data_IF_080131262288
#
_entry.id   IF_080131262288
#
_cell.length_a   1.000
_cell.length_b   1.000
_cell.length_c   1.000
_cell.angle_alpha   90.00
_cell.angle_beta   90.00
_cell.angle_gamma   90.00
#
_symmetry.space_group_name_H-M   'P 1'
#
loop_
_entity.id
_entity.type
_entity.pdbx_description
1 polymer ?
#
# COMPACT_ATOMS: atom_id res chain seq x y z
N UNK A 1 24.15 -66.54 -24.98
CA UNK A 1 25.43 -65.16 -25.61
C UNK A 1 24.88 -64.56 -26.57
N UNK A 2 25.47 -63.14 -26.60
CA UNK A 2 25.81 -62.40 -27.28
C UNK A 2 24.61 -61.41 -27.84
N UNK A 3 23.88 -60.21 -27.75
CA UNK A 3 24.59 -58.71 -27.97
C UNK A 3 24.12 -58.19 -29.36
N UNK A 4 23.87 -57.10 -29.08
CA UNK A 4 23.26 -55.57 -29.70
C UNK A 4 21.51 -55.19 -30.26
N UNK A 5 21.66 -54.28 -29.61
CA UNK A 5 21.56 -53.10 -29.50
C UNK A 5 21.84 -52.21 -30.71
N UNK A 6 20.22 -51.32 -30.54
CA UNK A 6 19.61 -50.28 -31.28
C UNK A 6 18.65 -49.99 -30.86
N UNK A 7 18.49 -48.78 -29.47
CA UNK A 7 18.88 -47.59 -30.02
C UNK A 7 18.01 -46.57 -30.83
N UNK A 8 16.68 -45.95 -30.75
CA UNK A 8 16.19 -45.00 -31.11
C UNK A 8 15.62 -44.21 -29.84
N UNK A 9 16.01 -43.34 -29.38
CA UNK A 9 16.14 -42.17 -29.29
C UNK A 9 14.11 -41.56 -28.56
N UNK A 10 13.80 -41.78 -27.91
CA UNK A 10 12.73 -41.26 -27.29
C UNK A 10 12.88 -39.60 -26.99
N UNK A 11 12.30 -38.94 -28.04
CA UNK A 11 12.98 -37.24 -27.69
C UNK A 11 11.96 -36.77 -26.44
N UNK A 12 12.28 -36.87 -25.39
CA UNK A 12 11.90 -36.04 -24.04
C UNK A 12 11.75 -34.75 -24.78
N UNK A 13 10.37 -34.33 -25.44
CA UNK A 13 9.90 -33.21 -25.61
C UNK A 13 9.73 -32.51 -24.35
N UNK A 14 10.61 -32.20 -23.37
CA UNK A 14 10.79 -31.40 -22.02
C UNK A 14 10.03 -29.69 -22.55
N UNK A 15 8.64 -30.09 -22.31
CA UNK A 15 7.61 -28.98 -22.20
C UNK A 15 8.10 -28.13 -21.38
N UNK A 16 9.07 -26.97 -22.04
CA UNK A 16 9.11 -25.88 -21.30
C UNK A 16 7.46 -25.65 -21.10
N UNK A 17 7.10 -25.41 -19.87
CA UNK A 17 5.90 -25.17 -19.41
C UNK A 17 6.54 -23.36 -18.80
N UNK A 18 5.87 -22.25 -19.29
CA UNK A 18 6.79 -20.93 -18.69
C UNK A 18 6.52 -21.43 -17.28
N UNK A 19 7.40 -20.80 -16.41
CA UNK A 19 7.26 -20.34 -14.87
C UNK A 19 6.07 -19.57 -15.14
N UNK A 20 4.88 -20.09 -15.12
CA UNK A 20 4.00 -18.91 -14.81
C UNK A 20 3.73 -18.86 -13.02
N UNK A 21 4.53 -17.54 -12.93
CA UNK A 21 4.47 -17.07 -11.07
C UNK A 21 3.43 -17.50 -10.60
N UNK A 22 3.22 -18.56 -9.78
CA UNK A 22 1.87 -18.76 -8.80
C UNK A 22 1.40 -17.98 -7.87
N UNK A 23 2.09 -16.39 -7.77
CA UNK A 23 1.21 -15.54 -7.35
C UNK A 23 -0.15 -14.90 -7.39
N UNK A 24 -1.01 -14.74 -7.03
CA UNK A 24 -2.52 -14.61 -7.06
C UNK A 24 -2.32 -13.04 -8.05
N UNK A 25 -2.70 -12.89 -9.17
CA UNK A 25 -2.74 -11.68 -8.91
C UNK A 25 -3.81 -11.24 -8.94
N UNK A 26 -3.28 -9.11 -8.67
CA UNK A 26 -4.47 -8.73 -8.12
C UNK A 26 -5.62 -8.33 -9.25
N UNK A 27 -6.67 -8.76 -8.36
CA UNK A 27 -8.15 -8.64 -9.20
C UNK A 27 -9.03 -7.33 -8.70
N UNK A 28 -8.29 -6.15 -9.43
CA UNK A 28 -8.96 -4.99 -9.11
C UNK A 28 -10.80 -4.84 -9.34
N UNK A 29 -11.14 -4.89 -8.06
CA UNK A 29 -12.35 -5.26 -7.79
C UNK A 29 -13.08 -3.05 -7.89
N UNK A 30 -13.85 -3.09 -8.77
CA UNK A 30 -14.17 -1.89 -8.91
C UNK A 30 -15.02 -1.37 -7.49
N UNK A 31 -14.94 -1.70 -6.43
CA UNK A 31 -15.59 -1.32 -5.18
C UNK A 31 -14.59 -1.30 -4.20
N UNK A 32 -13.58 -1.52 -4.94
CA UNK A 32 -11.91 -1.45 -3.88
C UNK A 32 -11.74 -0.11 -3.93
N UNK A 33 -11.17 0.61 -2.60
CA UNK A 33 -10.66 1.85 -2.32
C UNK A 33 -8.72 1.25 -1.99
N UNK A 34 -8.36 1.74 -3.18
CA UNK A 34 -6.48 1.61 -2.59
C UNK A 34 -6.42 2.73 -1.95
N UNK A 35 -5.39 2.30 -1.34
CA UNK A 35 -4.91 3.58 0.09
C UNK A 35 -3.17 3.43 -1.02
N UNK A 36 -2.90 4.58 -1.12
CA UNK A 36 -1.08 4.25 -1.80
C UNK A 36 -0.56 5.23 -0.99
N UNK A 37 0.90 4.79 -0.07
CA UNK A 37 1.62 5.18 0.49
C UNK A 37 3.08 5.25 -0.83
N UNK A 38 3.72 6.52 -1.51
CA UNK A 38 4.54 6.64 -2.28
C UNK A 38 5.64 6.55 -1.79
N UNK A 39 6.29 5.70 -2.68
CA UNK A 39 8.06 5.87 -2.15
C UNK A 39 8.60 6.89 -1.68
N UNK A 40 9.45 7.51 -0.83
CA UNK A 40 10.22 8.61 -0.90
C UNK A 40 11.74 8.21 -0.91
N UNK A 41 12.04 9.18 -0.41
CA UNK A 41 14.25 9.14 -0.57
C UNK A 41 14.29 8.81 0.85
N UNK A 42 15.41 7.86 1.23
CA UNK A 42 15.72 7.66 2.52
C UNK A 42 15.04 6.84 3.80
N UNK A 43 15.46 6.56 4.40
CA UNK A 43 14.96 5.42 5.77
C UNK A 43 13.51 5.46 5.97
N UNK A 44 12.48 6.80 5.51
CA UNK A 44 11.57 7.11 5.36
C UNK A 44 10.47 6.21 5.26
N UNK A 45 10.85 5.37 4.06
CA UNK A 45 10.19 4.35 3.66
C UNK A 45 9.80 3.19 4.46
N UNK A 46 11.19 3.12 5.24
CA UNK A 46 10.60 1.97 6.48
C UNK A 46 9.60 2.36 7.95
N UNK A 47 9.35 3.73 7.81
CA UNK A 47 8.20 4.21 8.84
C UNK A 47 6.90 3.44 8.03
N UNK A 48 6.17 2.47 9.26
CA UNK A 48 5.18 2.21 8.93
C UNK A 48 4.48 2.97 9.30
N UNK A 49 3.11 3.38 8.07
CA UNK A 49 1.78 3.95 8.39
C UNK A 49 0.61 3.19 8.89
N UNK A 50 0.01 2.87 9.98
CA UNK A 50 -1.18 2.66 10.62
C UNK A 50 -2.73 3.13 9.83
N UNK A 51 -3.74 2.25 9.32
CA UNK A 51 -4.65 2.75 8.93
C UNK A 51 -5.28 2.51 10.01
N UNK A 52 -6.42 3.68 10.41
CA UNK A 52 -7.60 2.84 11.19
C UNK A 52 -8.76 3.70 10.24
N UNK A 53 -9.62 2.81 10.37
CA UNK A 53 -10.92 2.75 9.71
C UNK A 53 -12.19 3.10 11.01
N UNK A 54 -13.24 4.03 10.78
CA UNK A 54 -14.65 3.94 11.78
C UNK A 54 -15.42 4.28 11.05
N UNK A 55 -16.00 3.09 10.83
CA UNK A 55 -17.39 3.42 10.25
C UNK A 55 -18.56 4.43 10.95
N UNK A 56 -19.85 4.72 10.25
CA UNK A 56 -20.66 5.70 10.48
C UNK A 56 -21.05 5.83 11.84
N UNK A 57 -20.99 5.12 12.44
CA UNK A 57 -21.38 4.89 14.12
C UNK A 57 -20.39 5.75 14.76
N UNK A 58 -19.18 5.31 14.22
CA UNK A 58 -17.92 5.78 14.88
C UNK A 58 -17.21 4.46 15.54
N UNK A 59 -17.53 3.53 15.20
CA UNK A 59 -16.62 2.19 15.61
C UNK A 59 -15.46 1.56 14.78
N UNK A 60 -14.80 1.32 15.93
CA UNK A 60 -13.48 0.90 14.63
C UNK A 60 -13.37 -0.76 14.42
N UNK A 61 -13.80 -0.84 13.18
CA UNK A 61 -13.86 -1.71 12.04
C UNK A 61 -12.07 -1.95 11.66
N UNK A 62 -10.94 -1.05 11.68
CA UNK A 62 -9.72 -1.73 11.23
C UNK A 62 -9.70 -2.95 11.40
N UNK A 63 -10.18 -3.88 11.82
CA UNK A 63 -9.63 -5.50 12.28
C UNK A 63 -10.73 -6.27 12.29
N UNK A 64 -12.05 -5.65 11.91
CA UNK A 64 -13.68 -6.95 11.82
C UNK A 64 -14.39 -6.19 10.85
N UNK A 65 -14.08 -5.64 10.03
CA UNK A 65 -15.07 -5.68 8.97
C UNK A 65 -13.99 -5.55 7.67
N UNK A 66 -13.04 -5.57 7.90
CA UNK A 66 -11.96 -4.93 6.45
C UNK A 66 -11.15 -5.89 6.26
N UNK A 67 -10.78 -6.47 4.45
CA UNK A 67 -10.08 -7.70 4.31
C UNK A 67 -9.08 -6.24 3.30
N UNK A 68 -7.63 -6.73 3.86
CA UNK A 68 -6.74 -5.77 2.96
C UNK A 68 -5.66 -6.46 2.28
N UNK A 69 -5.57 -6.45 1.00
CA UNK A 69 -4.45 -6.85 0.27
C UNK A 69 -3.51 -5.96 0.03
N UNK A 70 -2.01 -6.34 -0.62
CA UNK A 70 -0.88 -5.67 -0.74
C UNK A 70 -0.36 -5.46 -1.90
N UNK A 71 0.02 -4.21 -2.62
CA UNK A 71 0.95 -4.45 -3.70
C UNK A 71 2.51 -3.92 -3.32
N UNK A 72 3.17 -3.72 -4.25
CA UNK A 72 4.78 -3.32 -3.92
C UNK A 72 4.31 -2.90 -5.37
N UNK A 73 4.57 -0.86 -5.45
CA UNK A 73 4.87 -0.24 -7.08
C UNK A 73 5.94 -1.12 -8.05
N UNK A 74 6.75 -1.32 -7.50
CA UNK A 74 8.31 -1.95 -8.04
C UNK A 74 7.78 -3.24 -8.24
N UNK A 75 7.02 -4.40 -8.34
CA UNK A 75 6.07 -5.54 -8.24
C UNK A 75 5.10 -5.32 -8.18
N UNK A 76 4.15 -4.99 -9.21
CA UNK A 76 3.06 -4.74 -9.50
C UNK A 76 2.36 -5.58 -9.95
N UNK A 77 0.85 -5.94 -9.27
CA UNK A 77 0.26 -7.32 -9.42
C UNK A 77 0.60 -8.53 -8.91
N UNK A 78 1.26 -8.75 -7.45
CA UNK A 78 1.59 -9.81 -6.82
C UNK A 78 1.01 -9.29 -5.63
N UNK A 79 0.04 -9.96 -5.42
CA UNK A 79 -0.99 -10.06 -3.89
C UNK A 79 0.26 -10.40 -2.95
N UNK A 80 0.41 -9.34 -2.06
CA UNK A 80 0.81 -10.23 -0.37
C UNK A 80 -0.16 -10.01 0.59
N UNK A 81 -0.13 -11.01 1.24
CA UNK A 81 -1.00 -10.78 2.53
C UNK A 81 -0.65 -10.67 3.79
N UNK A 82 -0.33 -9.43 4.68
CA UNK A 82 -0.15 -9.02 5.87
C UNK A 82 -1.32 -9.66 6.84
N UNK A 83 -1.50 -10.30 8.04
CA UNK A 83 -2.35 -10.83 8.78
C UNK A 83 -2.46 -9.72 9.70
N UNK A 84 -3.44 -9.10 9.85
CA UNK A 84 -4.29 -8.66 11.27
C UNK A 84 -3.26 -7.20 11.68
N UNK A 85 -2.48 -6.51 10.46
CA UNK A 85 -2.35 -5.34 10.64
C UNK A 85 -2.06 -4.07 9.31
N UNK A 86 -3.02 -3.56 9.77
CA UNK A 86 -3.34 -3.07 8.49
C UNK A 86 -2.24 -1.64 8.22
N UNK A 87 -0.95 -1.53 7.66
CA UNK A 87 -0.19 -0.61 8.23
C UNK A 87 0.67 -0.78 6.28
N UNK A 88 1.43 0.48 6.08
CA UNK A 88 1.88 0.71 4.89
C UNK A 88 3.18 1.13 4.89
N UNK A 89 4.16 0.65 4.01
CA UNK A 89 5.48 1.03 3.87
C UNK A 89 5.66 2.21 2.62
N UNK A 90 6.57 2.80 2.55
CA UNK A 90 6.85 3.92 0.78
C UNK A 90 7.00 2.76 -0.36
N UNK A 91 6.26 3.22 -1.24
CA UNK A 91 6.27 2.37 -2.49
C UNK A 91 4.43 1.22 -2.01
N UNK A 92 4.26 0.49 -1.56
CA UNK A 92 3.06 0.04 -0.93
C UNK A 92 1.69 0.91 -1.32
N UNK A 93 0.95 0.10 -2.19
CA UNK A 93 -0.55 0.52 -1.81
C UNK A 93 -1.39 -0.61 -1.75
N UNK A 94 -2.68 -0.28 -0.65
CA UNK A 94 -2.98 -1.29 0.13
C UNK A 94 -4.66 -0.86 -0.54
N UNK A 95 -4.84 -2.56 -1.24
CA UNK A 95 -6.46 -2.82 -1.48
C UNK A 95 -7.15 -2.92 -0.64
N UNK A 96 -8.17 -2.49 -0.39
CA UNK A 96 -9.17 -2.34 0.74
C UNK A 96 -10.34 -2.53 0.15
N UNK A 97 -10.88 -3.64 0.65
CA UNK A 97 -12.45 -4.26 0.29
C UNK A 97 -13.14 -4.21 1.59
N UNK A 98 -14.35 -3.22 1.04
CA UNK A 98 -15.03 -2.52 2.04
C UNK A 98 -16.51 -2.90 1.58
N UNK A 99 -17.64 -3.07 2.93
CA UNK A 99 -19.03 -3.56 2.41
C UNK A 99 -19.39 -2.16 2.23
N UNK A 100 -20.61 -1.93 1.91
CA UNK A 100 -21.11 -0.95 1.45
C UNK A 100 -21.68 0.22 2.32
N UNK A 101 -21.62 1.28 2.89
CA UNK A 101 -21.32 2.20 3.89
C UNK A 101 -20.73 3.40 3.58
N UNK A 102 -20.58 4.07 4.84
CA UNK A 102 -19.59 5.58 4.98
C UNK A 102 -18.74 5.26 5.78
N UNK A 103 -17.16 5.95 5.49
CA UNK A 103 -16.25 5.66 6.49
C UNK A 103 -15.19 6.61 6.61
N UNK A 104 -14.54 6.69 7.96
CA UNK A 104 -13.81 7.58 8.08
C UNK A 104 -11.92 6.98 8.33
N UNK A 105 -11.71 7.43 7.34
CA UNK A 105 -9.95 6.65 7.87
C UNK A 105 -8.99 7.90 7.93
N UNK A 106 -8.21 7.49 8.93
CA UNK A 106 -7.05 8.15 9.48
C UNK A 106 -5.77 7.32 9.14
N UNK A 107 -4.66 7.98 9.42
CA UNK A 107 -3.41 7.22 9.56
C UNK A 107 -2.58 7.61 10.56
N UNK A 108 -2.00 6.59 11.11
CA UNK A 108 -1.09 7.16 12.45
C UNK A 108 0.82 5.85 12.29
N UNK A 109 1.27 6.72 13.40
CA UNK A 109 2.58 5.67 13.68
C UNK A 109 2.53 5.83 15.19
N UNK A 110 2.44 4.52 15.76
CA UNK A 110 2.59 4.08 17.13
C UNK A 110 3.91 4.20 17.92
N UNK A 111 3.70 5.04 18.80
CA UNK A 111 4.91 6.01 19.78
C UNK A 111 6.24 5.10 19.64
N UNK A 112 5.80 3.44 19.87
CA UNK A 112 6.93 2.34 19.72
C UNK A 112 7.52 2.03 18.73
N UNK A 113 6.97 2.68 17.71
CA UNK A 113 7.41 2.34 16.15
C UNK A 113 7.75 3.71 15.57
N UNK A 114 8.32 5.01 16.46
CA UNK A 114 8.59 6.38 16.03
C UNK A 114 10.26 6.20 16.11
N UNK A 115 10.66 4.95 17.26
CA UNK A 115 11.95 5.63 17.72
C UNK A 115 12.90 4.54 17.14
N UNK A 116 14.25 6.03 16.63
CA UNK A 116 15.33 5.79 15.49
C UNK A 116 14.97 6.93 14.28
N UNK A 117 13.48 7.45 14.28
CA UNK A 117 13.85 8.69 13.28
C UNK A 117 14.11 10.07 14.23
N UNK A 118 14.87 11.24 14.10
CA UNK A 118 14.92 12.58 14.49
C UNK A 118 13.70 13.10 13.73
N UNK A 119 12.48 13.09 14.55
CA UNK A 119 11.76 14.02 13.71
C UNK A 119 11.92 15.13 14.91
N UNK A 120 11.88 16.40 14.36
CA UNK A 120 11.60 17.97 14.91
C UNK A 120 10.66 17.63 16.39
N UNK A 121 10.63 17.39 17.76
CA UNK A 121 9.79 17.36 18.71
C UNK A 121 8.66 17.84 18.33
N UNK A 122 7.63 17.09 18.31
CA UNK A 122 6.29 17.67 17.91
C UNK A 122 5.82 19.22 18.82
N UNK A 123 5.41 20.15 18.25
CA UNK A 123 5.47 21.68 18.67
C UNK A 123 4.43 21.35 19.52
N UNK A 124 3.60 20.87 20.87
CA UNK A 124 3.08 20.51 22.14
C UNK A 124 2.27 19.46 22.06
N UNK A 125 3.72 18.74 22.06
CA UNK A 125 3.50 17.44 23.56
C UNK A 125 2.42 15.79 22.99
N UNK A 126 1.85 16.58 21.99
CA UNK A 126 1.60 14.81 21.46
C UNK A 126 2.32 14.19 20.46
N UNK A 127 2.85 13.09 20.89
CA UNK A 127 3.83 12.06 20.80
C UNK A 127 3.20 11.36 19.56
N UNK A 128 2.06 10.92 18.97
CA UNK A 128 1.11 10.07 17.76
C UNK A 128 1.24 10.93 16.75
N UNK A 129 2.30 10.48 15.50
CA UNK A 129 2.15 10.68 14.36
C UNK A 129 0.55 10.48 13.97
N UNK A 130 -0.25 10.84 13.43
CA UNK A 130 -1.48 11.51 13.04
C UNK A 130 -1.72 12.19 11.65
N UNK A 131 -2.73 11.63 11.23
CA UNK A 131 -3.45 12.36 10.08
C UNK A 131 -4.43 13.12 10.03
N UNK A 132 -5.26 14.09 9.14
CA UNK A 132 -6.19 14.31 8.95
C UNK A 132 -7.18 12.85 8.92
N UNK A 133 -8.77 13.15 8.97
CA UNK A 133 -9.41 12.55 8.63
C UNK A 133 -9.56 12.23 7.55
N UNK A 134 -10.06 11.25 6.41
CA UNK A 134 -10.83 11.50 5.28
C UNK A 134 -11.94 10.56 5.49
N UNK A 135 -12.93 11.52 4.81
CA UNK A 135 -14.29 10.56 4.81
C UNK A 135 -14.41 10.14 2.92
N UNK A 136 -14.90 8.79 3.10
CA UNK A 136 -15.60 8.06 2.23
C UNK A 136 -16.87 7.33 2.30
N UNK A 137 -17.66 7.84 1.05
CA UNK A 137 -18.60 6.82 0.81
C UNK A 137 -18.71 5.95 -0.23
N UNK A 138 -18.88 4.64 -0.46
CA UNK A 138 -18.49 3.57 -1.05
C UNK A 138 -19.95 3.43 -2.28
N UNK A 139 -21.03 5.06 -2.42
CA UNK A 139 -21.38 4.86 -3.41
C UNK A 139 -21.28 6.17 -4.29
N UNK A 140 -19.99 6.59 -3.97
CA UNK A 140 -19.45 7.48 -4.79
C UNK A 140 -18.08 7.49 -4.52
N UNK A 141 -17.75 6.27 -5.15
CA UNK A 141 -16.49 5.87 -5.17
C UNK A 141 -15.21 6.74 -5.53
N UNK A 142 -14.35 7.68 -4.60
CA UNK A 142 -12.91 7.94 -5.40
C UNK A 142 -11.91 5.96 -5.31
N UNK A 143 -11.69 6.00 -6.03
CA UNK A 143 -10.87 4.69 -5.92
C UNK A 143 -9.26 4.86 -5.33
N UNK A 144 -8.43 6.20 -5.22
CA UNK A 144 -7.55 6.02 -4.77
C UNK A 144 -6.94 7.23 -3.85
N UNK A 145 -6.24 6.41 -2.57
CA UNK A 145 -6.30 8.43 -1.94
C UNK A 145 -4.55 7.74 -1.67
N UNK A 146 -4.08 9.02 -1.18
CA UNK A 146 -2.86 8.81 -1.50
C UNK A 146 -2.54 9.16 0.23
N UNK A 147 -0.98 8.40 1.03
CA UNK A 147 -1.26 8.63 2.47
C UNK A 147 0.38 9.48 2.25
N UNK A 148 0.91 10.46 2.55
CA UNK A 148 1.96 11.23 2.43
C UNK A 148 2.26 11.54 4.16
N UNK A 149 3.54 11.44 4.04
CA UNK A 149 4.40 12.65 5.30
C UNK A 149 4.01 14.27 4.59
N UNK A 150 3.76 14.89 6.01
CA UNK A 150 3.80 16.12 5.89
C UNK A 150 5.18 16.98 6.19
N UNK A 151 5.86 17.58 5.34
CA UNK A 151 7.17 18.04 5.52
C UNK A 151 6.82 20.01 5.88
N UNK A 152 8.00 20.38 6.66
CA UNK A 152 8.67 21.64 6.84
C UNK A 152 8.70 22.52 5.38
N UNK A 153 8.95 23.55 5.52
CA UNK A 153 9.45 24.77 4.51
C UNK A 153 10.75 24.16 4.27
N UNK A 154 11.71 22.90 4.56
CA UNK A 154 12.73 22.66 4.71
C UNK A 154 13.09 21.72 3.79
N UNK A 155 12.32 20.91 3.77
CA UNK A 155 12.01 19.21 3.18
C UNK A 155 11.92 18.42 4.17
N UNK A 156 11.84 18.64 5.52
CA UNK A 156 11.85 17.51 6.15
C UNK A 156 10.58 17.14 7.13
N UNK A 157 10.41 15.57 7.21
CA UNK A 157 9.38 15.24 7.84
C UNK A 157 9.17 15.51 9.56
N UNK A 158 7.76 16.13 9.28
CA UNK A 158 7.21 17.19 10.81
C UNK A 158 7.08 15.96 11.67
N UNK A 159 6.65 14.54 11.37
CA UNK A 159 5.73 14.10 12.45
C UNK A 159 4.67 13.71 13.04
N UNK A 160 4.24 14.01 11.23
CA UNK A 160 2.86 13.95 10.73
C UNK A 160 1.90 13.25 9.44
N UNK A 161 1.15 13.01 9.05
CA UNK A 161 0.54 12.16 7.92
C UNK A 161 -0.33 13.33 7.13
N UNK A 162 -0.87 13.22 5.96
CA UNK A 162 -1.79 13.48 5.57
C UNK A 162 -2.77 12.53 4.29
N UNK A 163 -4.02 12.66 4.31
CA UNK A 163 -4.54 11.43 3.59
C UNK A 163 -5.06 12.65 2.80
N UNK A 164 -5.06 12.75 1.29
CA UNK A 164 -5.66 13.38 0.36
C UNK A 164 -6.19 12.45 -1.03
N UNK A 165 -7.66 12.49 -1.59
CA UNK A 165 -7.63 11.62 -3.08
C UNK A 165 -6.44 12.69 -4.02
N UNK A 166 -5.50 14.04 -4.15
CA UNK A 166 -5.13 14.41 -4.88
C UNK A 166 -3.69 13.58 -4.82
N UNK A 167 -2.92 13.13 -6.05
CA UNK A 167 -1.63 12.71 -5.66
C UNK A 167 -1.27 14.28 -5.16
N UNK A 168 0.18 13.86 -3.92
CA UNK A 168 0.74 14.88 -3.79
C UNK A 168 2.01 15.65 -4.62
N UNK A 169 2.16 16.82 -4.22
CA UNK A 169 2.58 17.94 -5.53
C UNK A 169 4.06 17.66 -5.88
N UNK A 170 4.66 16.63 -5.41
CA UNK A 170 5.96 16.22 -5.62
C UNK A 170 6.02 14.86 -6.63
N UNK A 171 4.65 14.54 -7.27
CA UNK A 171 3.87 12.99 -8.28
C UNK A 171 3.75 13.97 -9.26
N UNK A 172 3.91 15.38 -9.73
CA UNK A 172 3.83 16.17 -10.86
C UNK A 172 4.82 15.72 -11.70
N UNK A 173 5.04 14.92 -12.76
CA UNK A 173 5.99 14.49 -13.39
C UNK A 173 5.31 15.67 -14.56
N UNK A 174 5.87 16.45 -15.43
CA UNK A 174 5.93 17.39 -15.96
C UNK A 174 5.91 16.85 -17.58
N UNK A 175 4.38 16.11 -18.09
CA UNK A 175 4.61 16.11 -19.33
C UNK A 175 4.73 16.87 -20.07
N UNK A 176 5.40 17.09 -20.96
CA UNK A 176 5.45 17.81 -22.36
C UNK A 176 4.27 16.68 -23.63
N UNK A 177 3.60 18.52 -23.57
CA UNK A 177 2.86 18.61 -25.05
C UNK A 177 3.53 18.07 -26.27
N UNK A 178 3.73 17.40 -26.93
CA UNK A 178 3.93 17.08 -28.32
C UNK A 178 3.13 17.36 -28.81
N UNK A 179 3.18 18.92 -29.41
CA UNK A 179 2.44 19.65 -30.99
C UNK A 179 1.96 18.86 -31.82
#
# INVERSE_FOLDING_TARGET
>A
MKKILFLISALFSLAFLPADSDFPRASHNPWELIIYRPENKTDFNYVRCYVKIEDENGNDVSKSKVKATYEWTTIPNVVNNYKNLLYLDGGMAMHLNLRPGKYRFSVYTPVDKQAGFECTKSIAGKFQWESNIFEYDTENPTKVIFVTPVMDDNGFFKGEWWIDWKAPRFFKWSEMKIK
#
